data_IF_811596983049
#
_entry.id   IF_811596983049
#
_cell.length_a   1.000
_cell.length_b   1.000
_cell.length_c   1.000
_cell.angle_alpha   90.00
_cell.angle_beta   90.00
_cell.angle_gamma   90.00
#
_symmetry.space_group_name_H-M   'P 1'
#
loop_
_entity.id
_entity.type
_entity.pdbx_description
1 polymer ?
#
# COMPACT_ATOMS: atom_id res chain seq x y z
N UNK A 1 -9.76 -25.85 79.68
CA UNK A 1 -8.52 -27.09 78.76
C UNK A 1 -8.41 -26.52 77.62
N UNK A 2 -7.57 -27.42 77.06
CA UNK A 2 -7.02 -27.01 75.35
C UNK A 2 -7.81 -26.75 74.53
N UNK A 3 -7.73 -25.62 73.19
CA UNK A 3 -7.21 -26.03 72.26
C UNK A 3 -6.62 -25.29 71.18
N UNK A 4 -5.79 -25.99 70.57
CA UNK A 4 -4.70 -25.84 69.65
C UNK A 4 -4.18 -26.76 69.06
N UNK A 5 -5.18 -27.16 67.84
CA UNK A 5 -4.16 -27.74 66.61
C UNK A 5 -5.15 -27.92 65.39
N UNK A 6 -5.06 -27.99 64.10
CA UNK A 6 -5.10 -27.75 62.80
C UNK A 6 -5.76 -27.55 61.82
N UNK A 7 -5.67 -27.05 60.84
CA UNK A 7 -6.27 -26.94 59.12
C UNK A 7 -6.11 -25.38 58.72
N UNK A 8 -5.28 -25.29 57.89
CA UNK A 8 -4.95 -25.77 56.41
C UNK A 8 -4.75 -25.16 55.65
N UNK A 9 -4.00 -25.84 54.33
CA UNK A 9 -3.97 -24.88 53.16
C UNK A 9 -2.92 -25.11 51.80
N UNK A 10 -2.97 -26.10 50.92
CA UNK A 10 -2.54 -26.47 50.05
C UNK A 10 -2.31 -24.92 48.73
N UNK A 11 -0.96 -24.81 48.39
CA UNK A 11 -0.56 -23.72 47.12
C UNK A 11 0.23 -24.29 46.60
N UNK A 12 0.11 -24.68 45.50
CA UNK A 12 1.40 -25.06 44.46
C UNK A 12 1.50 -24.06 43.84
N UNK A 13 2.60 -23.96 43.21
CA UNK A 13 3.00 -22.91 42.36
C UNK A 13 4.53 -22.51 41.86
N UNK A 14 4.83 -23.27 40.91
CA UNK A 14 6.11 -23.49 40.06
C UNK A 14 6.80 -21.95 40.32
N UNK A 15 8.10 -22.65 40.27
CA UNK A 15 9.46 -21.35 40.46
C UNK A 15 9.82 -21.22 38.65
N UNK A 16 8.86 -20.35 38.43
CA UNK A 16 9.37 -20.25 36.53
C UNK A 16 9.65 -18.86 36.97
N UNK A 17 11.03 -18.54 37.14
CA UNK A 17 11.59 -17.45 37.16
C UNK A 17 11.37 -17.31 35.59
N UNK A 18 10.41 -16.62 34.91
CA UNK A 18 10.33 -15.96 33.78
C UNK A 18 11.39 -14.41 33.47
N UNK A 19 12.02 -14.99 32.09
CA UNK A 19 12.79 -13.74 31.65
C UNK A 19 12.51 -12.47 32.12
N UNK A 20 13.16 -11.46 32.66
CA UNK A 20 12.89 -10.45 32.15
C UNK A 20 13.06 -9.58 30.80
N UNK A 21 11.80 -9.90 29.78
CA UNK A 21 11.91 -8.95 28.81
C UNK A 21 11.16 -7.67 29.33
N UNK A 22 11.87 -6.97 29.53
CA UNK A 22 11.70 -5.74 29.51
C UNK A 22 11.43 -5.14 28.27
N UNK A 23 9.87 -4.39 28.41
CA UNK A 23 8.75 -4.28 27.94
C UNK A 23 9.35 -3.03 26.49
N UNK A 24 9.78 -4.04 25.77
CA UNK A 24 10.65 -3.47 24.22
C UNK A 24 9.81 -2.47 23.75
N UNK A 25 10.00 -1.31 23.81
CA UNK A 25 8.65 -0.31 23.68
C UNK A 25 8.49 0.81 24.34
N UNK A 26 8.40 1.00 25.78
CA UNK A 26 8.26 1.50 26.36
C UNK A 26 8.61 2.77 26.40
N UNK A 27 10.09 3.20 25.92
CA UNK A 27 10.46 4.39 25.85
C UNK A 27 10.05 5.42 24.40
N UNK A 28 9.27 4.54 23.78
CA UNK A 28 8.37 5.38 22.47
C UNK A 28 7.76 5.83 22.35
N UNK A 29 7.81 7.37 22.05
CA UNK A 29 6.82 8.49 22.25
C UNK A 29 5.83 8.15 20.75
N UNK A 30 4.86 8.36 20.82
CA UNK A 30 4.09 8.40 19.69
C UNK A 30 3.97 9.62 18.88
N UNK A 31 4.62 9.94 17.45
CA UNK A 31 4.98 10.80 16.68
C UNK A 31 3.68 11.92 16.74
N UNK A 32 3.79 13.36 17.25
CA UNK A 32 3.51 14.75 16.70
C UNK A 32 3.24 14.70 15.45
N UNK A 33 1.84 14.82 15.05
CA UNK A 33 1.23 15.04 13.43
C UNK A 33 0.77 16.09 13.75
N UNK A 34 1.43 17.14 13.31
CA UNK A 34 1.01 18.77 13.73
C UNK A 34 0.69 19.15 11.96
N UNK A 35 -0.30 18.67 11.99
CA UNK A 35 -0.56 19.08 10.18
C UNK A 35 -0.39 20.47 9.80
N UNK A 36 -0.65 21.37 10.25
CA UNK A 36 -0.40 23.00 10.19
C UNK A 36 1.22 23.40 10.21
N UNK A 37 2.16 22.01 10.45
CA UNK A 37 3.35 22.84 10.57
C UNK A 37 3.96 21.60 9.21
N UNK A 38 3.29 20.60 9.02
CA UNK A 38 3.93 19.99 7.41
C UNK A 38 3.32 20.85 5.94
N UNK A 39 4.75 20.90 5.69
CA UNK A 39 4.71 21.48 3.72
C UNK A 39 3.59 20.87 3.15
N UNK A 40 3.04 20.90 2.06
CA UNK A 40 1.94 20.79 1.31
C UNK A 40 2.69 20.16 -0.05
N UNK A 41 2.24 18.85 0.30
CA UNK A 41 3.25 17.89 -0.72
C UNK A 41 1.52 17.28 -1.57
N UNK A 42 1.99 18.27 -2.90
CA UNK A 42 1.56 17.60 -4.28
C UNK A 42 1.44 16.34 -4.49
N UNK A 43 0.34 15.16 -4.49
CA UNK A 43 0.26 13.25 -4.36
C UNK A 43 -0.46 13.38 -5.90
N UNK A 44 -1.00 14.17 -6.19
CA UNK A 44 -1.74 13.75 -7.90
C UNK A 44 -0.85 14.50 -8.77
N UNK A 45 -0.13 13.84 -9.80
CA UNK A 45 1.49 14.07 -10.82
C UNK A 45 0.33 13.30 -11.99
N UNK A 46 -0.34 12.88 -11.94
CA UNK A 46 -1.11 12.30 -13.03
C UNK A 46 -1.70 13.43 -14.23
N UNK A 47 -0.87 13.44 -15.35
CA UNK A 47 -1.99 14.19 -16.21
C UNK A 47 -2.30 12.94 -17.25
N UNK A 48 -3.52 12.31 -17.43
CA UNK A 48 -3.71 11.50 -18.59
C UNK A 48 -3.14 11.81 -20.24
N UNK A 49 -2.68 11.21 -20.93
CA UNK A 49 -2.65 11.31 -22.33
C UNK A 49 -3.84 11.50 -23.30
N UNK A 50 -4.25 12.43 -24.04
CA UNK A 50 -5.39 11.98 -24.81
C UNK A 50 -5.77 11.40 -25.05
N UNK A 51 -5.04 10.58 -25.27
CA UNK A 51 -5.52 9.23 -25.96
C UNK A 51 -6.40 8.37 -24.98
N UNK A 52 -5.91 8.34 -23.62
CA UNK A 52 -6.53 7.04 -22.52
C UNK A 52 -7.83 8.18 -22.24
N UNK A 53 -7.51 9.53 -22.28
CA UNK A 53 -8.62 10.48 -21.93
C UNK A 53 -9.87 10.52 -22.72
N UNK A 54 -9.76 10.66 -23.97
CA UNK A 54 -10.95 10.36 -24.90
C UNK A 54 -11.33 8.88 -25.73
N UNK A 55 -10.71 7.72 -24.94
CA UNK A 55 -10.84 5.82 -25.21
C UNK A 55 -11.66 6.11 -24.82
N UNK A 56 -12.80 5.24 -25.77
CA UNK A 56 -14.41 4.64 -25.65
C UNK A 56 -14.19 3.91 -24.04
N UNK A 57 -15.58 3.75 -23.29
CA UNK A 57 -15.53 2.83 -22.49
C UNK A 57 -15.50 1.49 -22.78
N UNK A 58 -16.24 1.56 -24.02
CA UNK A 58 -16.37 -0.03 -24.57
C UNK A 58 -14.54 -0.94 -24.83
N UNK A 59 -13.84 -0.02 -25.93
CA UNK A 59 -12.46 -0.56 -25.22
C UNK A 59 -11.63 -0.94 -24.21
N UNK A 60 -11.84 0.33 -23.28
CA UNK A 60 -11.54 0.12 -21.98
C UNK A 60 -11.76 -1.33 -21.47
N UNK A 61 -13.59 -1.39 -20.97
CA UNK A 61 -13.78 -2.86 -20.66
C UNK A 61 -13.32 -3.82 -21.51
N UNK A 62 -13.08 -4.03 -22.86
CA UNK A 62 -12.25 -5.28 -23.34
C UNK A 62 -11.19 -5.16 -23.52
N UNK A 63 -10.44 -4.27 -23.14
CA UNK A 63 -9.33 -4.19 -22.72
C UNK A 63 -8.61 -4.95 -21.55
N UNK A 64 -9.01 -4.87 -20.43
CA UNK A 64 -9.63 -4.93 -19.33
C UNK A 64 -10.09 -6.50 -19.03
N UNK A 65 -11.18 -6.91 -19.86
CA UNK A 65 -11.56 -8.33 -20.21
C UNK A 65 -10.16 -9.18 -20.53
N UNK A 66 -9.40 -8.27 -21.77
CA UNK A 66 -8.14 -9.08 -22.45
C UNK A 66 -7.41 -9.49 -21.22
N UNK A 67 -6.67 -8.78 -20.30
CA UNK A 67 -6.01 -8.48 -19.84
C UNK A 67 -6.43 -9.22 -18.04
N UNK A 68 -7.33 -9.55 -17.46
CA UNK A 68 -7.98 -10.17 -16.86
C UNK A 68 -8.46 -9.09 -15.36
N UNK A 69 -8.27 -7.61 -15.93
CA UNK A 69 -7.84 -6.57 -14.85
C UNK A 69 -9.53 -6.73 -14.19
N UNK A 70 -9.91 -6.52 -13.14
CA UNK A 70 -10.79 -6.58 -12.27
C UNK A 70 -10.34 -5.36 -11.40
N UNK A 71 -11.44 -4.00 -11.23
CA UNK A 71 -11.30 -3.38 -10.53
C UNK A 71 -12.27 -3.15 -8.96
N UNK A 72 -11.76 -2.78 -7.96
CA UNK A 72 -12.52 -2.36 -6.82
C UNK A 72 -12.26 -0.92 -5.92
N UNK A 73 -13.10 0.00 -6.06
CA UNK A 73 -13.04 1.03 -5.93
C UNK A 73 -13.95 1.98 -6.47
N UNK A 74 -13.27 3.40 -6.10
CA UNK A 74 -14.69 4.69 -6.84
C UNK A 74 -13.39 5.49 -7.70
N UNK A 75 -13.85 6.12 -9.57
CA UNK A 75 -12.78 7.11 -9.52
C UNK A 75 -12.19 6.49 -10.28
N UNK A 76 -11.79 5.11 -10.46
CA UNK A 76 -10.21 4.65 -10.97
C UNK A 76 -10.32 5.09 -12.10
N UNK A 77 -8.89 5.55 -12.32
CA UNK A 77 -8.53 6.41 -13.89
C UNK A 77 -8.49 4.78 -15.04
N UNK A 78 -8.51 5.72 -15.88
CA UNK A 78 -8.31 4.73 -17.31
C UNK A 78 -7.05 3.78 -17.28
N UNK A 79 -7.05 2.94 -17.85
CA UNK A 79 -5.45 2.04 -18.03
C UNK A 79 -4.69 2.84 -19.38
N UNK A 80 -3.45 2.64 -19.34
CA UNK A 80 -2.69 2.83 -20.63
C UNK A 80 -2.27 1.66 -20.79
N UNK A 81 -2.44 1.97 -22.44
CA UNK A 81 -2.12 0.70 -23.36
C UNK A 81 -0.61 0.76 -23.89
N UNK A 82 0.00 1.84 -23.90
CA UNK A 82 1.26 1.85 -24.28
C UNK A 82 1.92 2.81 -23.08
N UNK A 83 3.37 2.51 -22.95
CA UNK A 83 3.95 3.33 -22.35
C UNK A 83 4.17 4.88 -22.62
N UNK A 84 4.21 5.48 -23.70
CA UNK A 84 4.04 6.55 -24.11
C UNK A 84 2.79 7.32 -23.32
N UNK A 85 1.42 6.86 -23.28
CA UNK A 85 0.59 6.99 -22.31
C UNK A 85 0.88 7.22 -21.37
N UNK A 86 1.52 6.69 -20.74
CA UNK A 86 1.85 6.92 -19.22
C UNK A 86 2.61 8.28 -18.74
N UNK A 87 3.29 8.88 -19.79
CA UNK A 87 3.86 10.36 -19.17
C UNK A 87 4.96 10.20 -18.75
N UNK A 88 5.68 9.19 -18.35
CA UNK A 88 7.22 8.55 -17.90
C UNK A 88 8.19 10.09 -18.58
N UNK A 89 9.07 10.57 -17.42
CA UNK A 89 10.09 11.36 -18.21
C UNK A 89 10.73 10.41 -19.48
N UNK A 90 11.24 11.11 -20.17
CA UNK A 90 12.30 10.51 -21.51
C UNK A 90 13.15 9.60 -21.30
N UNK A 91 14.34 10.24 -19.78
CA UNK A 91 15.13 8.78 -19.26
C UNK A 91 14.73 7.61 -19.34
N UNK A 92 13.29 7.48 -18.71
CA UNK A 92 12.47 6.18 -18.10
C UNK A 92 12.23 5.56 -19.48
N UNK A 93 11.39 6.21 -19.70
CA UNK A 93 11.53 5.75 -21.70
C UNK A 93 12.41 5.13 -22.88
N UNK A 94 13.41 5.53 -22.56
CA UNK A 94 14.95 5.78 -23.03
C UNK A 94 15.15 4.41 -22.23
N UNK A 95 15.21 3.67 -20.97
CA UNK A 95 15.23 2.79 -20.59
C UNK A 95 14.95 1.32 -20.62
N UNK A 96 13.27 1.66 -20.82
CA UNK A 96 12.31 0.87 -21.40
C UNK A 96 12.26 0.10 -22.59
N UNK A 97 12.81 1.06 -23.61
CA UNK A 97 12.99 0.55 -25.29
C UNK A 97 14.08 0.24 -25.53
N UNK A 98 15.34 0.56 -24.22
CA UNK A 98 16.63 -0.31 -24.01
C UNK A 98 16.58 -1.92 -23.95
N UNK A 99 15.90 -1.91 -22.92
CA UNK A 99 15.07 -3.74 -22.50
C UNK A 99 14.25 -4.06 -23.48
N UNK A 100 13.74 -3.64 -24.40
CA UNK A 100 13.08 -4.05 -25.81
C UNK A 100 11.61 -4.51 -25.28
N UNK A 101 11.20 -3.74 -24.02
CA UNK A 101 9.60 -3.68 -23.64
C UNK A 101 8.41 -3.05 -24.77
N UNK A 102 7.89 -3.86 -25.11
CA UNK A 102 7.10 -3.36 -26.24
C UNK A 102 5.50 -2.49 -25.62
N UNK A 103 5.07 -3.31 -24.56
CA UNK A 103 3.38 -3.16 -23.96
C UNK A 103 3.84 -3.50 -22.25
N UNK A 104 3.32 -2.07 -21.47
CA UNK A 104 2.75 -2.55 -20.32
C UNK A 104 1.86 -3.83 -20.01
N UNK A 105 3.01 -4.55 -19.02
CA UNK A 105 1.81 -5.47 -18.43
C UNK A 105 0.56 -5.29 -17.87
N UNK A 106 -0.16 -6.10 -17.55
CA UNK A 106 -1.76 -6.00 -17.12
C UNK A 106 -1.53 -5.28 -15.86
N UNK A 107 -1.07 -5.06 -14.90
CA UNK A 107 -0.51 -4.21 -13.36
C UNK A 107 -0.29 -3.45 -13.68
N UNK A 108 0.83 -2.97 -14.72
CA UNK A 108 1.41 -1.40 -15.04
C UNK A 108 0.71 -0.68 -15.53
N UNK A 109 -0.31 -1.51 -16.58
CA UNK A 109 -1.22 -0.57 -17.60
C UNK A 109 -2.37 0.03 -16.92
N UNK A 110 -2.41 -0.57 -15.73
CA UNK A 110 -3.85 -0.11 -14.14
C UNK A 110 -3.32 0.53 -13.53
N UNK A 111 -2.12 0.08 -13.13
CA UNK A 111 -1.63 0.47 -11.59
C UNK A 111 -0.82 1.71 -11.85
N UNK A 112 -0.27 2.35 -12.93
CA UNK A 112 0.61 3.67 -13.21
C UNK A 112 -0.16 4.56 -12.84
N UNK A 113 -1.52 4.77 -13.59
CA UNK A 113 -2.27 5.77 -13.34
C UNK A 113 -2.80 6.25 -12.14
N UNK A 114 -2.98 4.65 -11.60
CA UNK A 114 -3.34 5.19 -10.05
C UNK A 114 -2.47 5.38 -8.94
N UNK A 115 -1.14 5.47 -9.25
CA UNK A 115 -0.03 5.62 -8.31
C UNK A 115 -0.05 6.98 -8.63
N UNK A 116 0.44 7.18 -9.75
CA UNK A 116 0.66 8.82 -10.47
C UNK A 116 -0.32 9.68 -10.27
N UNK A 117 -2.14 9.38 -9.90
CA UNK A 117 -3.00 9.88 -9.35
C UNK A 117 -2.98 10.57 -7.67
N UNK A 118 -1.61 9.51 -7.02
CA UNK A 118 -1.60 9.69 -5.27
C UNK A 118 -3.09 9.30 -4.39
N UNK A 119 -3.48 8.40 -5.12
CA UNK A 119 -4.95 7.32 -4.42
C UNK A 119 -4.16 6.48 -3.94
#
# INVERSE_FOLDING_TARGET
>A
FRDDRRGGGVRTGDRGAGGRRGQAGEKLRKPRWDLSRLEPFKKDFYVPHPNVANRSRAEIEEFRNSKEITLNGNNIPNPVFSFEEAGFPDYVMQEIKRLGFEYPTAIQAQGWPIALSGR
#
